data_IF_189664931038
#
_entry.id   IF_189664931038
#
_cell.length_a   1.000
_cell.length_b   1.000
_cell.length_c   1.000
_cell.angle_alpha   90.00
_cell.angle_beta   90.00
_cell.angle_gamma   90.00
#
_symmetry.space_group_name_H-M   'P 1'
#
loop_
_entity.id
_entity.type
_entity.pdbx_description
1 polymer ?
#
# COMPACT_ATOMS: atom_id res chain seq x y z
N UNK A 1 1.53 -19.82 5.34
CA UNK A 1 2.87 -19.67 6.43
C UNK A 1 2.77 -18.08 6.07
N UNK A 2 2.68 -17.24 7.17
CA UNK A 2 3.25 -15.99 6.83
C UNK A 2 4.66 -15.55 6.95
N UNK A 3 4.89 -14.98 6.05
CA UNK A 3 6.08 -14.78 6.41
C UNK A 3 7.00 -13.88 7.25
N UNK A 4 8.26 -14.29 7.07
CA UNK A 4 9.14 -14.01 8.63
C UNK A 4 9.24 -12.06 8.66
N UNK A 5 9.23 -11.42 9.93
CA UNK A 5 8.73 -10.17 9.79
C UNK A 5 9.83 -9.41 9.25
N UNK A 6 9.69 -8.67 7.94
CA UNK A 6 10.94 -7.56 7.86
C UNK A 6 11.25 -6.67 9.02
N UNK A 7 12.42 -5.85 8.78
CA UNK A 7 13.20 -5.31 9.59
C UNK A 7 12.98 -3.94 9.37
N UNK A 8 13.17 -4.24 7.82
CA UNK A 8 13.29 -2.76 6.45
C UNK A 8 12.51 -3.09 5.63
N UNK A 9 11.11 -1.96 5.52
CA UNK A 9 10.30 -1.84 3.87
C UNK A 9 10.30 -0.77 3.59
N UNK A 10 10.17 -0.60 2.23
CA UNK A 10 10.24 0.51 1.16
C UNK A 10 8.84 1.14 1.24
N UNK A 11 8.94 2.20 1.56
CA UNK A 11 7.09 2.84 1.46
C UNK A 11 7.07 2.83 -0.13
N UNK A 12 5.93 3.01 -0.83
CA UNK A 12 5.23 3.43 -2.06
C UNK A 12 4.33 4.44 -1.24
N UNK A 13 4.84 5.45 -1.46
CA UNK A 13 4.39 7.29 -1.56
C UNK A 13 3.13 7.14 -2.02
N UNK A 14 3.39 6.88 -3.41
CA UNK A 14 2.51 7.04 -4.63
C UNK A 14 2.65 8.86 -5.24
N UNK A 15 1.79 8.86 -6.41
CA UNK A 15 1.96 9.94 -6.95
C UNK A 15 1.04 11.26 -6.22
N UNK A 16 -0.13 10.66 -5.59
CA UNK A 16 -0.82 11.06 -5.16
C UNK A 16 -1.13 12.12 -3.90
N UNK A 17 -0.27 11.48 -2.99
CA UNK A 17 0.27 11.30 -1.26
C UNK A 17 1.16 12.05 -2.28
N UNK A 18 2.69 12.25 -2.51
CA UNK A 18 3.59 13.06 -2.70
C UNK A 18 3.39 14.26 -3.31
N UNK A 19 2.21 14.33 -4.53
CA UNK A 19 1.58 15.83 -4.61
C UNK A 19 0.48 16.57 -3.76
N UNK A 20 -0.40 16.25 -3.65
CA UNK A 20 -1.44 16.60 -2.91
C UNK A 20 -1.61 16.14 -1.79
N UNK A 21 -1.27 15.07 -1.69
CA UNK A 21 -2.07 14.87 0.04
C UNK A 21 -0.42 14.07 0.96
N UNK A 22 0.44 14.63 1.40
CA UNK A 22 1.32 13.63 1.90
C UNK A 22 1.04 13.44 3.36
N UNK A 23 0.16 13.70 3.96
CA UNK A 23 -0.42 13.02 5.36
C UNK A 23 -0.64 11.60 5.79
N UNK A 24 -1.33 10.92 4.87
CA UNK A 24 -1.38 9.87 5.23
C UNK A 24 -0.21 8.91 4.64
N UNK A 25 0.92 9.34 3.97
CA UNK A 25 1.81 9.13 3.45
C UNK A 25 2.77 8.94 4.86
N UNK A 26 3.17 9.95 5.20
CA UNK A 26 3.95 10.97 6.45
C UNK A 26 2.81 9.34 7.98
N UNK A 27 2.33 9.46 7.77
CA UNK A 27 1.33 8.70 9.02
C UNK A 27 1.90 7.72 9.11
N UNK A 28 2.32 6.91 7.71
CA UNK A 28 2.49 5.39 7.35
C UNK A 28 3.89 4.83 8.02
N UNK A 29 4.64 6.01 7.61
CA UNK A 29 6.47 6.17 7.97
C UNK A 29 6.20 6.22 9.44
N UNK A 30 5.75 7.01 10.98
CA UNK A 30 5.50 7.10 11.64
C UNK A 30 4.76 5.91 12.64
N UNK A 31 3.92 5.18 11.61
CA UNK A 31 3.50 4.22 12.55
C UNK A 31 4.41 2.63 11.77
N UNK A 32 5.19 3.09 10.68
CA UNK A 32 5.68 1.61 10.51
C UNK A 32 7.07 1.73 11.71
N UNK A 33 7.44 2.87 11.65
CA UNK A 33 8.87 2.97 12.59
C UNK A 33 8.40 2.98 14.18
N UNK A 34 7.11 3.32 14.71
CA UNK A 34 6.74 2.69 15.90
C UNK A 34 6.42 0.98 16.30
N UNK A 35 6.52 0.49 14.65
CA UNK A 35 6.48 -0.74 14.88
C UNK A 35 7.95 -1.36 14.46
N UNK A 36 9.24 -0.62 14.95
CA UNK A 36 9.98 -1.08 15.24
C UNK A 36 11.02 -1.17 13.66
N UNK A 37 10.42 -0.59 12.41
CA UNK A 37 10.76 -0.85 11.32
C UNK A 37 11.56 0.27 10.52
N UNK A 38 12.75 -0.06 9.73
CA UNK A 38 13.66 0.83 9.20
C UNK A 38 12.79 0.89 8.17
N UNK A 39 12.50 2.51 7.50
CA UNK A 39 11.70 3.15 6.31
C UNK A 39 12.14 3.62 5.62
N UNK A 40 12.38 2.81 4.10
CA UNK A 40 13.11 3.67 2.96
C UNK A 40 12.22 4.60 1.91
N UNK A 41 12.26 5.21 1.83
CA UNK A 41 11.26 6.08 0.45
C UNK A 41 12.34 5.71 -0.56
N UNK A 42 12.03 5.00 -1.51
CA UNK A 42 12.87 4.82 -3.14
C UNK A 42 12.65 6.24 -3.60
N UNK A 43 13.68 7.04 -3.71
CA UNK A 43 13.61 8.06 -4.68
C UNK A 43 13.44 8.11 -6.08
N UNK A 44 13.24 6.87 -6.82
CA UNK A 44 13.45 6.75 -7.68
C UNK A 44 11.54 6.13 -8.46
N UNK A 45 10.83 6.06 -7.16
CA UNK A 45 9.59 5.62 -7.50
C UNK A 45 8.75 6.75 -7.88
N UNK A 46 7.60 6.20 -8.82
CA UNK A 46 6.71 7.07 -9.59
C UNK A 46 5.34 6.61 -9.44
N UNK A 47 4.43 6.78 -10.27
CA UNK A 47 3.39 6.04 -10.38
C UNK A 47 2.81 5.05 -10.73
N UNK A 48 1.73 4.34 -10.32
CA UNK A 48 1.27 2.92 -10.20
C UNK A 48 0.59 2.82 -11.76
N UNK A 49 0.68 3.92 -12.27
CA UNK A 49 -0.10 3.81 -14.00
C UNK A 49 -1.66 3.91 -13.88
N UNK A 50 -1.72 4.10 -13.15
CA UNK A 50 -3.83 3.67 -13.04
C UNK A 50 -4.43 4.86 -13.66
N UNK A 51 -3.96 5.78 -13.53
CA UNK A 51 -4.79 6.94 -14.28
C UNK A 51 -4.07 6.42 -16.26
N UNK A 52 -3.74 6.25 -16.65
CA UNK A 52 -3.08 6.18 -18.10
C UNK A 52 -3.82 4.54 -18.54
N UNK A 53 -3.96 3.58 -17.84
CA UNK A 53 -4.40 2.49 -17.75
C UNK A 53 -6.01 2.74 -18.13
N UNK A 54 -6.49 3.37 -16.82
CA UNK A 54 -7.83 3.54 -16.79
C UNK A 54 -8.61 4.55 -18.21
N UNK A 55 -7.96 4.98 -18.91
CA UNK A 55 -8.38 6.05 -19.89
C UNK A 55 -8.15 5.33 -20.60
N UNK A 56 -7.75 4.15 -21.11
CA UNK A 56 -7.49 3.04 -22.13
C UNK A 56 -5.89 3.56 -22.99
N UNK A 57 -5.26 3.85 -22.24
CA UNK A 57 -3.58 4.10 -22.77
C UNK A 57 -3.23 3.48 -21.99
N UNK A 58 -2.85 2.22 -22.16
CA UNK A 58 -1.40 0.76 -21.63
C UNK A 58 -0.28 1.45 -22.10
N UNK A 59 0.23 1.61 -23.05
CA UNK A 59 1.39 2.15 -23.98
C UNK A 59 1.90 3.01 -22.96
N UNK A 60 1.19 4.39 -22.73
CA UNK A 60 1.36 5.16 -22.11
C UNK A 60 1.47 4.71 -20.02
N UNK A 61 1.26 4.09 -19.51
CA UNK A 61 1.29 2.98 -18.28
C UNK A 61 2.73 2.46 -18.42
N UNK A 62 3.28 2.06 -19.06
CA UNK A 62 3.80 0.80 -19.29
C UNK A 62 5.27 1.47 -18.84
N UNK A 63 5.82 2.50 -19.36
CA UNK A 63 6.74 3.17 -18.72
C UNK A 63 7.19 3.69 -16.83
N UNK A 64 6.01 3.92 -16.89
CA UNK A 64 5.59 4.52 -15.58
C UNK A 64 5.70 3.38 -14.31
N UNK A 65 4.34 2.30 -14.82
CA UNK A 65 4.99 1.13 -14.26
C UNK A 65 6.12 0.60 -14.32
N UNK A 66 7.22 -0.07 -15.26
CA UNK A 66 8.15 -0.24 -15.20
C UNK A 66 9.26 0.46 -14.31
N UNK A 67 9.17 2.21 -14.72
CA UNK A 67 10.32 2.79 -13.59
C UNK A 67 9.43 2.42 -12.11
N UNK A 68 8.21 2.39 -11.75
CA UNK A 68 8.44 2.07 -10.34
C UNK A 68 8.72 0.87 -9.85
N UNK A 69 8.02 -0.34 -10.92
CA UNK A 69 8.55 -1.97 -9.95
C UNK A 69 10.40 -1.72 -10.29
N UNK A 70 10.93 -1.45 -10.91
CA UNK A 70 12.63 -1.15 -10.74
C UNK A 70 12.90 -0.26 -9.53
N UNK A 71 12.41 0.59 -9.48
CA UNK A 71 12.44 1.13 -8.22
C UNK A 71 12.47 0.39 -6.67
N UNK A 72 11.80 -0.87 -6.85
CA UNK A 72 11.54 -1.83 -5.90
C UNK A 72 12.25 -2.84 -5.32
N UNK A 73 12.70 -2.96 -6.56
CA UNK A 73 14.10 -4.01 -6.61
C UNK A 73 14.78 -4.18 -5.95
N UNK A 74 14.95 -5.25 -4.96
CA UNK A 74 15.88 -5.84 -3.98
C UNK A 74 14.98 -5.05 -3.01
N UNK A 75 13.63 -5.04 -2.74
CA UNK A 75 13.27 -5.00 -1.25
C UNK A 75 12.75 -6.20 -0.66
N UNK A 76 12.98 -6.27 0.72
CA UNK A 76 11.68 -7.74 0.84
C UNK A 76 10.33 -6.97 1.21
N UNK A 77 10.00 -6.35 1.45
CA UNK A 77 8.42 -6.00 1.89
C UNK A 77 8.31 -4.18 1.25
N UNK A 78 7.26 -4.32 0.51
CA UNK A 78 7.13 -2.94 -0.45
C UNK A 78 5.80 -2.53 0.30
N UNK A 79 5.12 -1.30 1.21
CA UNK A 79 4.09 -0.53 1.83
C UNK A 79 3.80 0.19 1.00
N UNK A 80 2.08 0.13 0.65
CA UNK A 80 1.63 1.44 0.23
C UNK A 80 0.42 1.54 1.05
N UNK A 81 0.20 3.20 1.32
CA UNK A 81 -1.16 3.53 2.06
C UNK A 81 -2.64 3.99 0.77
N UNK A 82 -2.28 3.45 -0.10
CA UNK A 82 -3.17 3.83 -0.77
C UNK A 82 -3.41 2.19 -1.92
N UNK A 83 -4.45 1.43 -1.47
CA UNK A 83 -4.94 0.32 -1.70
C UNK A 83 -5.42 0.10 -3.63
N UNK A 84 -5.66 1.65 -4.25
CA UNK A 84 -5.78 2.01 -5.74
C UNK A 84 -4.49 1.05 -6.32
N UNK A 85 -3.27 2.18 -5.67
CA UNK A 85 -2.22 1.80 -6.25
C UNK A 85 -1.40 0.54 -6.23
N UNK A 86 -1.69 -0.08 -4.86
CA UNK A 86 -1.58 -1.75 -4.50
C UNK A 86 -2.15 -2.34 -5.54
N UNK A 87 -3.38 -2.37 -5.80
CA UNK A 87 -4.39 -3.36 -6.33
C UNK A 87 -3.99 -2.87 -8.04
N UNK A 88 -4.06 -1.85 -8.36
CA UNK A 88 -3.96 -1.44 -10.01
C UNK A 88 -2.21 -2.16 -10.45
N UNK A 89 -1.36 -2.46 -8.99
CA UNK A 89 0.20 -3.08 -9.66
C UNK A 89 0.35 -4.75 -9.58
N UNK A 90 -0.51 -5.08 -8.21
CA UNK A 90 -0.52 -6.65 -8.45
C UNK A 90 -1.59 -7.31 -8.99
N UNK A 91 -2.43 -6.53 -9.52
CA UNK A 91 -3.38 -7.30 -10.10
C UNK A 91 -3.43 -6.62 -11.90
N UNK A 92 -3.02 -5.62 -12.28
CA UNK A 92 -3.52 -5.14 -13.37
C UNK A 92 -2.28 -4.46 -14.45
N UNK A 93 -1.38 -4.54 -13.75
CA UNK A 93 0.21 -4.23 -13.98
C UNK A 93 0.48 -4.88 -15.61
N UNK A 94 0.03 -6.23 -15.81
CA UNK A 94 0.17 -6.84 -16.57
C UNK A 94 -0.65 -6.90 -17.66
N UNK A 95 -1.68 -5.82 -17.70
CA UNK A 95 -2.43 -4.78 -19.03
C UNK A 95 -1.77 -4.00 -19.85
N UNK A 96 -0.53 -3.78 -19.28
CA UNK A 96 0.35 -2.53 -19.93
C UNK A 96 1.61 -2.73 -19.82
N UNK A 97 2.21 -4.14 -19.07
CA UNK A 97 3.70 -4.64 -19.25
C UNK A 97 3.87 -5.88 -18.99
N UNK A 98 5.15 -6.62 -19.70
CA UNK A 98 4.88 -7.58 -20.04
C UNK A 98 5.98 -7.87 -18.75
N UNK A 99 5.01 -8.50 -17.48
CA UNK A 99 5.79 -9.32 -16.64
C UNK A 99 7.06 -10.40 -16.33
N UNK A 100 8.15 -10.05 -16.02
CA UNK A 100 9.47 -10.54 -16.19
C UNK A 100 9.46 -11.34 -14.52
N UNK A 101 10.40 -12.27 -14.47
CA UNK A 101 10.27 -12.78 -12.93
C UNK A 101 10.85 -11.97 -11.87
N UNK A 102 11.82 -10.66 -11.99
CA UNK A 102 11.86 -9.61 -11.42
C UNK A 102 11.05 -8.53 -11.12
N UNK A 103 9.89 -8.57 -11.84
CA UNK A 103 8.55 -7.28 -11.80
C UNK A 103 7.51 -8.22 -11.03
N UNK A 104 7.71 -9.70 -11.33
CA UNK A 104 6.85 -10.58 -10.05
C UNK A 104 7.26 -10.74 -9.11
N UNK A 105 9.01 -10.86 -8.39
CA UNK A 105 9.45 -10.77 -7.20
C UNK A 105 8.91 -9.25 -6.30
N UNK A 106 8.97 -8.32 -7.06
CA UNK A 106 8.42 -7.18 -6.17
C UNK A 106 7.22 -7.08 -6.23
N UNK A 107 6.19 -7.71 -7.22
CA UNK A 107 5.11 -7.36 -6.70
C UNK A 107 4.32 -8.65 -5.51
N UNK A 108 4.86 -9.69 -5.77
CA UNK A 108 4.89 -10.70 -4.92
C UNK A 108 5.01 -10.31 -3.17
N UNK A 109 6.11 -8.80 -3.32
CA UNK A 109 6.20 -8.33 -2.17
C UNK A 109 5.57 -6.86 -1.49
N UNK A 110 4.67 -6.70 -2.65
CA UNK A 110 3.80 -5.46 -2.37
C UNK A 110 2.48 -5.86 -1.77
N UNK A 111 2.27 -4.90 -0.49
CA UNK A 111 1.52 -4.62 0.39
C UNK A 111 0.52 -3.43 0.64
N UNK A 112 -0.71 -3.65 0.69
CA UNK A 112 -1.21 -2.86 1.48
C UNK A 112 -1.36 -2.15 2.99
N UNK A 113 -1.23 -1.07 2.82
CA UNK A 113 -0.94 -0.47 4.77
C UNK A 113 -1.35 -1.39 5.78
N UNK A 114 -2.36 -1.48 5.84
CA UNK A 114 -3.62 -2.13 6.75
C UNK A 114 -3.29 -3.54 6.68
N UNK A 115 -3.52 -4.08 5.42
CA UNK A 115 -2.90 -5.43 5.32
C UNK A 115 -1.49 -6.24 6.53
N UNK A 116 -0.12 -5.33 5.98
CA UNK A 116 0.63 -5.24 6.77
C UNK A 116 0.85 -5.03 8.08
N UNK A 117 0.10 -3.84 8.64
CA UNK A 117 0.38 -3.55 10.08
C UNK A 117 -0.96 -4.41 10.35
N UNK A 118 -1.84 -5.29 10.42
CA UNK A 118 -2.45 -6.16 10.44
C UNK A 118 -1.55 -7.53 10.52
N UNK A 119 -0.48 -7.55 9.73
CA UNK A 119 0.18 -9.13 9.92
C UNK A 119 1.05 -9.25 10.96
N UNK A 120 2.10 -7.99 10.83
CA UNK A 120 2.77 -7.41 11.53
C UNK A 120 3.39 -6.81 12.72
N UNK A 121 1.80 -6.06 12.79
CA UNK A 121 1.98 -4.87 13.78
C UNK A 121 1.65 -5.29 15.19
N UNK A 122 2.43 -5.06 16.18
CA UNK A 122 2.70 -4.94 17.59
C UNK A 122 0.80 -4.22 18.33
N UNK A 123 0.78 -4.28 19.02
CA UNK A 123 -0.41 -3.09 19.63
C UNK A 123 0.12 -2.06 20.45
N UNK A 124 0.24 -1.59 19.22
CA UNK A 124 0.42 0.14 19.39
C UNK A 124 -0.65 0.62 20.23
N UNK A 125 -0.21 1.68 20.94
CA UNK A 125 -1.11 2.00 22.55
C UNK A 125 -1.65 3.29 22.09
N UNK A 126 -2.69 2.92 20.70
CA UNK A 126 -3.24 4.44 20.05
C UNK A 126 -4.69 4.61 20.67
N UNK A 127 -4.96 5.31 21.08
CA UNK A 127 -6.16 6.53 21.59
C UNK A 127 -6.40 7.86 20.88
N UNK A 128 -7.83 7.90 20.33
CA UNK A 128 -8.51 8.77 19.84
C UNK A 128 -9.91 8.37 19.71
N UNK A 129 -10.62 9.32 20.41
CA UNK A 129 -11.97 9.77 20.97
C UNK A 129 -12.96 9.94 19.89
N UNK A 130 -13.19 9.22 18.74
CA UNK A 130 -14.07 9.64 17.88
C UNK A 130 -15.11 8.76 16.86
N UNK A 131 -16.06 8.99 16.38
CA UNK A 131 -17.00 8.20 16.00
C UNK A 131 -17.04 8.12 14.21
N UNK A 132 -16.34 7.05 13.88
CA UNK A 132 -15.72 7.09 12.49
C UNK A 132 -16.85 5.96 11.48
N UNK A 133 -16.53 5.89 10.13
CA UNK A 133 -17.26 5.03 9.88
C UNK A 133 -16.18 4.90 8.62
N UNK A 134 -16.07 3.70 7.81
CA UNK A 134 -15.10 3.09 6.86
C UNK A 134 -16.17 2.73 5.35
N UNK A 135 -15.34 3.42 4.58
CA UNK A 135 -15.99 3.00 3.22
C UNK A 135 -14.80 2.32 2.46
N UNK A 136 -15.27 0.71 1.95
CA UNK A 136 -15.28 -0.55 1.20
C UNK A 136 -14.87 0.03 -0.08
N UNK A 137 -13.23 0.75 -0.62
CA UNK A 137 -13.35 0.95 -1.89
C UNK A 137 -13.39 -0.08 -2.45
N UNK A 138 -13.62 -0.27 -3.93
CA UNK A 138 -13.98 -0.99 -5.18
C UNK A 138 -12.45 -1.64 -5.00
N UNK A 139 -11.27 -1.08 -4.98
CA UNK A 139 -9.95 -1.86 -4.97
C UNK A 139 -9.48 -2.67 -4.17
N UNK A 140 -9.87 -2.12 -3.01
CA UNK A 140 -9.27 -3.12 -1.92
C UNK A 140 -10.54 -4.28 -1.82
N UNK A 141 -11.49 -3.93 -1.57
CA UNK A 141 -12.45 -5.00 -1.43
C UNK A 141 -12.69 -6.01 -3.01
N UNK A 142 -12.61 -5.71 -3.74
CA UNK A 142 -13.27 -6.42 -5.24
C UNK A 142 -11.17 -6.77 -5.78
N UNK A 143 -9.81 -5.60 -5.56
CA UNK A 143 -9.04 -6.24 -6.44
C UNK A 143 -7.88 -7.32 -5.62
N UNK A 144 -7.57 -6.74 -4.01
CA UNK A 144 -6.95 -7.35 -3.08
C UNK A 144 -8.02 -7.93 -2.12
N UNK A 145 -9.12 -8.35 -2.30
CA UNK A 145 -10.10 -8.79 -1.22
C UNK A 145 -9.64 -8.43 -0.05
N UNK A 146 -9.68 -7.48 0.63
CA UNK A 146 -9.22 -6.92 1.60
C UNK A 146 -10.46 -5.65 2.19
N UNK A 147 -11.05 -6.41 3.38
CA UNK A 147 -12.39 -5.47 4.07
C UNK A 147 -12.21 -5.90 5.56
N UNK A 148 -11.34 -6.61 6.03
CA UNK A 148 -11.10 -7.06 7.47
C UNK A 148 -9.67 -6.06 8.01
N UNK A 149 -8.73 -6.06 7.25
CA UNK A 149 -7.29 -5.60 8.06
C UNK A 149 -8.23 -4.13 8.51
N UNK A 150 -9.14 -2.93 7.65
CA UNK A 150 -9.11 -1.46 8.05
C UNK A 150 -10.00 -1.78 9.51
N UNK A 151 -10.83 -2.78 8.90
CA UNK A 151 -11.63 -2.31 10.80
C UNK A 151 -11.04 -3.15 11.75
N UNK A 152 -10.30 -3.81 11.55
CA UNK A 152 -9.35 -4.75 13.14
C UNK A 152 -8.83 -3.43 13.18
N UNK A 153 -8.05 -2.44 12.41
CA UNK A 153 -6.99 -1.70 12.77
C UNK A 153 -7.70 -0.40 13.78
N UNK A 154 -9.03 -0.30 13.17
CA UNK A 154 -9.84 1.05 13.72
C UNK A 154 -10.34 0.29 14.87
N UNK A 155 -10.61 -1.24 15.49
CA UNK A 155 -10.90 -1.84 16.74
C UNK A 155 -10.04 -1.69 17.54
N UNK A 156 -8.84 -1.90 16.96
CA UNK A 156 -7.63 -1.54 18.25
C UNK A 156 -7.29 -0.12 18.87
N UNK A 157 -7.53 0.95 18.05
CA UNK A 157 -7.18 2.26 18.43
C UNK A 157 -8.97 2.66 20.20
N UNK A 158 -7.85 2.69 20.98
CA UNK A 158 -9.01 3.32 22.09
C UNK A 158 -9.88 4.31 21.97
N UNK A 159 -11.26 4.25 22.08
CA UNK A 159 -12.08 5.12 22.22
C UNK A 159 -12.80 5.92 20.67
N UNK A 160 -12.18 4.55 19.69
CA UNK A 160 -12.87 4.59 18.69
C UNK A 160 -14.55 4.23 18.65
N UNK A 161 -15.46 4.76 18.19
CA UNK A 161 -16.57 3.83 17.47
C UNK A 161 -17.28 4.14 16.12
N UNK A 162 -16.67 2.50 15.57
CA UNK A 162 -16.96 2.12 14.23
C UNK A 162 -18.30 1.94 14.21
N UNK A 163 -19.04 2.86 13.42
CA UNK A 163 -20.22 2.85 12.23
C UNK A 163 -20.38 2.53 11.25
N UNK A 164 -20.80 1.03 10.82
CA UNK A 164 -20.78 0.82 9.45
C UNK A 164 -21.66 1.42 8.10
N UNK A 165 -20.88 1.61 6.66
CA UNK A 165 -22.08 2.20 6.05
C UNK A 165 -23.08 1.21 5.75
#
# INVERSE_FOLDING_TARGET
MTPPRPEKVALFTTCLADFAAPGPALAAVEVLEAMGMEVEVPPRQSCCGQPALNSGYPAAAKPVIDQTLAAFDGYDAIVSPAGSCTGMLVKHAKDATEITEAKQRVLDRMWEFTQFVTTYGADLDLVLDATVTYHDSCHMSRFLGERTSPRLLLSRIKGITLIEM
#
